data_IF_867512246869
#
_entry.id   IF_867512246869
#
_cell.length_a   1.000
_cell.length_b   1.000
_cell.length_c   1.000
_cell.angle_alpha   90.00
_cell.angle_beta   90.00
_cell.angle_gamma   90.00
#
_symmetry.space_group_name_H-M   'P 1'
#
loop_
_entity.id
_entity.type
_entity.pdbx_description
1 polymer ?
#
# COMPACT_ATOMS: atom_id res chain seq x y z
N UNK A 1 -13.53 -12.28 27.87
CA UNK A 1 -13.70 -13.36 27.01
C UNK A 1 -12.99 -12.82 25.93
N UNK A 2 -12.43 -13.34 24.97
CA UNK A 2 -12.02 -12.90 23.57
C UNK A 2 -12.84 -12.35 22.61
N UNK A 3 -12.88 -11.26 22.18
CA UNK A 3 -13.75 -10.68 21.23
C UNK A 3 -13.43 -10.58 19.45
N UNK A 4 -12.38 -11.74 19.46
CA UNK A 4 -11.81 -12.36 18.24
C UNK A 4 -13.06 -13.41 17.87
N UNK A 5 -13.44 -13.18 16.64
CA UNK A 5 -14.24 -13.66 16.03
C UNK A 5 -13.60 -15.31 15.71
N UNK A 6 -14.09 -16.59 15.91
CA UNK A 6 -13.47 -17.88 16.07
C UNK A 6 -13.12 -18.26 14.60
N UNK A 7 -13.07 -17.96 13.83
CA UNK A 7 -12.94 -18.18 12.53
C UNK A 7 -11.64 -17.43 11.98
N UNK A 8 -11.82 -16.17 12.67
CA UNK A 8 -10.23 -15.29 12.19
C UNK A 8 -9.38 -16.00 13.32
N UNK A 9 -9.60 -16.47 14.48
CA UNK A 9 -8.86 -17.07 15.36
C UNK A 9 -8.37 -18.35 14.83
N UNK A 10 -9.23 -19.35 14.05
CA UNK A 10 -8.63 -20.41 12.85
C UNK A 10 -7.77 -19.91 12.10
N UNK A 11 -8.11 -18.84 11.48
CA UNK A 11 -7.46 -18.22 10.46
C UNK A 11 -5.70 -18.17 10.58
N UNK A 12 -5.61 -17.46 11.92
CA UNK A 12 -4.25 -17.28 12.46
C UNK A 12 -3.68 -18.47 12.32
N UNK A 13 -4.29 -19.21 13.44
CA UNK A 13 -3.45 -20.74 13.36
C UNK A 13 -3.41 -21.36 12.34
N UNK A 14 -4.28 -21.70 11.44
CA UNK A 14 -3.65 -21.94 9.95
C UNK A 14 -2.17 -21.10 9.22
N UNK A 15 -2.73 -19.79 9.26
CA UNK A 15 -1.69 -19.27 8.51
C UNK A 15 -0.01 -19.65 9.56
N UNK A 16 -0.21 -19.23 10.59
CA UNK A 16 1.11 -19.17 11.65
C UNK A 16 2.02 -20.62 11.12
N UNK A 17 1.22 -22.11 11.03
CA UNK A 17 1.69 -22.85 10.41
C UNK A 17 2.21 -23.14 8.84
N UNK A 18 1.97 -22.06 8.36
CA UNK A 18 3.10 -21.96 6.73
C UNK A 18 4.33 -21.23 6.76
N UNK A 19 5.00 -21.38 5.82
CA UNK A 19 6.18 -21.02 5.35
C UNK A 19 6.14 -19.23 5.15
N UNK A 20 5.06 -18.71 5.00
CA UNK A 20 4.79 -17.70 4.64
C UNK A 20 3.60 -16.90 5.53
N UNK A 21 3.08 -15.75 5.76
CA UNK A 21 1.97 -15.80 5.91
C UNK A 21 2.12 -14.09 6.93
N UNK A 22 0.83 -12.87 6.60
CA UNK A 22 0.76 -11.46 7.61
C UNK A 22 -0.44 -11.38 8.16
N UNK A 23 -0.29 -11.36 8.95
CA UNK A 23 -1.32 -10.76 10.05
C UNK A 23 -1.27 -9.59 10.61
N UNK A 24 -2.48 -8.83 10.33
CA UNK A 24 -2.81 -7.53 10.67
C UNK A 24 -4.00 -7.46 11.62
N UNK A 25 -3.88 -6.43 13.09
CA UNK A 25 -5.10 -6.05 13.85
C UNK A 25 -4.77 -4.79 14.26
N UNK A 26 -6.48 -4.23 15.08
CA UNK A 26 -6.08 -3.28 15.47
C UNK A 26 -6.16 -3.56 17.38
N UNK A 27 -5.58 -2.89 18.08
CA UNK A 27 -5.56 -2.81 19.41
C UNK A 27 -5.72 -1.49 20.22
N UNK A 28 -6.71 -1.62 21.19
CA UNK A 28 -6.92 -0.65 22.01
C UNK A 28 -6.88 -0.52 22.83
N UNK A 29 -5.61 -1.04 23.98
CA UNK A 29 -5.72 -1.19 25.16
C UNK A 29 -4.85 -0.07 25.38
N UNK A 30 -4.53 0.98 26.44
CA UNK A 30 -3.94 1.75 27.26
C UNK A 30 -2.41 1.22 28.09
N UNK A 31 -2.72 -0.35 28.06
CA UNK A 31 -2.03 -0.95 28.70
C UNK A 31 -0.66 -1.05 28.47
N UNK A 32 -0.64 -1.39 27.08
CA UNK A 32 0.67 -0.82 26.22
C UNK A 32 1.73 0.25 26.67
N UNK A 33 1.39 1.30 26.28
CA UNK A 33 2.52 2.81 26.42
C UNK A 33 1.96 3.10 28.28
N UNK A 34 1.08 2.73 29.40
CA UNK A 34 1.84 3.05 30.77
C UNK A 34 2.84 2.27 31.08
N UNK A 35 3.94 2.98 31.48
CA UNK A 35 4.85 2.54 32.26
C UNK A 35 4.85 2.02 33.16
N UNK A 36 3.50 1.54 34.35
CA UNK A 36 3.96 0.88 35.47
C UNK A 36 2.89 -0.27 35.40
N UNK A 37 2.95 -0.63 33.74
CA UNK A 37 2.45 -2.09 33.46
C UNK A 37 3.63 -2.75 32.84
N UNK A 38 3.71 -3.86 33.61
CA UNK A 38 5.17 -4.85 33.77
C UNK A 38 4.45 -5.54 32.30
N UNK A 39 5.71 -5.90 31.52
CA UNK A 39 5.78 -6.76 30.78
C UNK A 39 4.73 -8.14 30.49
N UNK A 40 4.57 -8.19 29.34
CA UNK A 40 3.67 -9.60 29.03
C UNK A 40 3.03 -10.07 27.62
N UNK A 41 2.87 -10.97 27.22
CA UNK A 41 2.65 -11.61 26.38
C UNK A 41 1.26 -10.86 25.43
N UNK A 42 1.37 -10.76 24.06
CA UNK A 42 0.34 -10.38 23.66
C UNK A 42 -0.58 -11.60 22.56
N UNK A 43 0.30 -12.25 22.34
CA UNK A 43 0.03 -13.72 21.66
C UNK A 43 1.57 -14.63 21.17
N UNK A 44 0.89 -15.65 21.34
CA UNK A 44 1.94 -17.11 21.25
C UNK A 44 2.11 -18.08 20.99
N UNK A 45 2.32 -18.91 19.95
CA UNK A 45 2.45 -20.19 19.77
C UNK A 45 3.76 -20.80 20.26
N UNK A 46 3.69 -21.88 21.16
CA UNK A 46 4.59 -22.42 21.88
C UNK A 46 5.59 -22.49 20.63
N UNK A 47 6.79 -22.83 21.31
CA UNK A 47 8.00 -23.02 19.87
C UNK A 47 7.87 -22.39 18.92
N UNK A 48 7.52 -21.25 18.17
CA UNK A 48 7.61 -20.43 16.83
C UNK A 48 7.26 -19.15 17.36
N UNK A 49 6.45 -18.65 17.60
CA UNK A 49 5.91 -17.30 17.24
C UNK A 49 5.81 -16.68 18.94
N UNK A 50 6.06 -15.75 18.89
CA UNK A 50 5.86 -14.85 19.96
C UNK A 50 5.92 -13.64 19.78
N UNK A 51 4.67 -12.65 20.22
CA UNK A 51 4.42 -11.15 20.45
C UNK A 51 4.37 -10.76 21.79
N UNK A 52 5.28 -9.66 22.27
CA UNK A 52 5.27 -9.47 23.61
C UNK A 52 5.93 -7.90 24.28
N UNK A 53 5.38 -7.45 25.07
CA UNK A 53 6.13 -6.21 26.05
C UNK A 53 7.02 -6.73 26.69
N UNK A 54 8.20 -6.42 26.71
CA UNK A 54 8.91 -6.14 27.84
C UNK A 54 10.18 -4.72 28.28
N UNK A 55 10.08 -4.88 29.53
CA UNK A 55 11.15 -3.84 29.76
C UNK A 55 12.80 -4.57 29.62
N UNK A 56 13.26 -3.18 28.89
CA UNK A 56 14.96 -3.63 28.94
C UNK A 56 16.03 -2.51 28.97
N UNK A 57 16.33 -2.50 30.14
CA UNK A 57 17.63 -1.24 30.68
C UNK A 57 16.68 -0.16 30.88
N UNK A 58 15.28 -0.02 31.64
CA UNK A 58 14.59 1.13 31.69
C UNK A 58 13.40 1.52 30.42
N UNK A 59 13.51 0.90 29.62
CA UNK A 59 12.83 0.78 28.29
C UNK A 59 11.62 -0.01 28.01
N UNK A 60 10.16 0.33 27.34
CA UNK A 60 9.52 -0.96 27.06
C UNK A 60 9.52 -0.88 25.76
N UNK A 61 9.55 -1.97 25.08
CA UNK A 61 10.00 -2.86 23.51
C UNK A 61 8.66 -3.47 23.45
N UNK A 62 8.33 -3.37 21.92
CA UNK A 62 7.40 -4.62 22.05
C UNK A 62 8.35 -5.53 20.26
N UNK A 63 8.42 -6.71 20.43
CA UNK A 63 9.27 -7.78 20.35
C UNK A 63 8.50 -9.08 19.92
N UNK A 64 8.80 -8.91 18.32
CA UNK A 64 8.13 -10.01 17.71
C UNK A 64 9.43 -10.90 17.24
N UNK A 65 9.07 -13.05 17.80
CA UNK A 65 9.93 -13.30 17.65
C UNK A 65 9.31 -14.35 16.79
N UNK A 66 10.55 -15.06 16.11
CA UNK A 66 10.17 -16.22 14.91
C UNK A 66 11.08 -17.07 14.99
N UNK A 67 10.46 -18.42 15.38
CA UNK A 67 11.30 -19.52 15.44
C UNK A 67 11.25 -20.76 14.88
N UNK A 68 12.17 -21.07 13.65
CA UNK A 68 12.06 -22.35 13.58
C UNK A 68 12.70 -23.30 13.95
N UNK A 69 12.57 -24.67 14.55
CA UNK A 69 13.01 -25.99 14.68
C UNK A 69 14.46 -25.64 13.67
N UNK A 70 15.73 -26.22 14.09
CA UNK A 70 16.80 -26.10 13.44
C UNK A 70 17.01 -25.22 12.61
N UNK A 71 16.51 -24.15 12.45
CA UNK A 71 17.10 -23.03 11.49
C UNK A 71 17.21 -21.16 12.16
N UNK A 72 16.97 -21.20 13.26
CA UNK A 72 17.34 -20.43 14.63
C UNK A 72 15.76 -19.40 14.69
N UNK A 73 16.08 -18.27 15.64
CA UNK A 73 15.23 -17.53 15.89
C UNK A 73 15.53 -15.66 14.82
N UNK A 74 14.44 -15.50 14.96
CA UNK A 74 14.76 -14.06 14.30
C UNK A 74 13.86 -13.26 15.01
N UNK A 75 14.37 -11.97 15.29
CA UNK A 75 13.93 -11.25 16.35
C UNK A 75 13.62 -10.05 15.58
N UNK A 76 12.32 -9.04 16.06
CA UNK A 76 11.86 -7.78 15.00
C UNK A 76 11.62 -6.87 16.24
N UNK A 77 12.35 -5.80 16.76
CA UNK A 77 11.80 -5.55 18.19
C UNK A 77 11.78 -3.94 17.97
N UNK A 78 10.64 -2.87 18.08
CA UNK A 78 10.54 -1.44 18.36
C UNK A 78 10.11 -1.09 20.05
N UNK A 79 11.18 0.01 20.16
CA UNK A 79 10.73 0.63 21.33
C UNK A 79 9.67 1.67 21.37
N UNK A 80 8.92 1.40 22.00
CA UNK A 80 7.79 2.32 22.34
C UNK A 80 7.38 3.40 22.66
N UNK A 81 8.54 3.97 23.05
CA UNK A 81 8.88 5.37 23.06
C UNK A 81 9.05 6.24 21.41
N UNK A 82 9.27 5.41 20.07
CA UNK A 82 9.05 5.59 19.14
C UNK A 82 8.00 5.70 18.51
N UNK A 83 7.34 5.57 19.37
CA UNK A 83 5.43 5.12 18.53
C UNK A 83 4.95 5.68 19.06
N UNK A 84 4.08 6.59 18.37
CA UNK A 84 3.03 7.61 18.95
C UNK A 84 1.66 7.07 19.61
N UNK A 85 1.71 7.80 21.30
CA UNK A 85 0.59 6.55 21.48
C UNK A 85 -0.54 7.31 21.03
N UNK A 86 -1.49 6.17 21.14
CA UNK A 86 -2.88 6.39 20.38
C UNK A 86 -3.77 5.15 21.14
N UNK A 87 -5.22 5.45 21.30
CA UNK A 87 -6.08 4.78 21.92
C UNK A 87 -6.64 3.30 21.08
N UNK A 88 -6.25 3.63 19.63
CA UNK A 88 -6.35 2.56 19.03
C UNK A 88 -4.39 2.60 17.95
N UNK A 89 -4.01 1.51 18.21
CA UNK A 89 -2.71 1.13 17.75
C UNK A 89 -2.79 -0.09 16.83
N UNK A 90 -2.38 -0.14 14.88
CA UNK A 90 -2.16 -1.05 14.31
C UNK A 90 -1.27 -1.88 14.60
N UNK A 91 -1.09 -3.09 14.74
CA UNK A 91 -0.19 -4.34 14.46
C UNK A 91 -0.05 -4.79 12.91
N UNK A 92 0.84 -4.47 13.19
CA UNK A 92 1.31 -5.89 11.78
C UNK A 92 2.39 -6.70 11.51
N UNK A 93 2.54 -8.01 11.45
CA UNK A 93 3.51 -8.88 11.47
C UNK A 93 3.71 -9.63 10.12
N UNK A 94 4.78 -9.67 9.32
CA UNK A 94 4.81 -10.62 8.38
C UNK A 94 6.27 -11.42 8.40
N UNK A 95 6.18 -12.72 7.54
CA UNK A 95 7.07 -14.08 7.67
C UNK A 95 7.29 -14.50 6.40
N UNK A 96 8.44 -14.61 5.82
CA UNK A 96 8.93 -15.16 4.86
C UNK A 96 9.67 -15.92 4.70
N UNK A 97 10.14 -17.21 4.09
CA UNK A 97 11.24 -18.27 4.47
C UNK A 97 12.99 -17.14 4.49
N UNK A 98 12.64 -15.99 4.19
CA UNK A 98 14.25 -15.26 4.14
C UNK A 98 13.77 -14.26 5.13
N UNK A 99 12.83 -13.41 5.60
CA UNK A 99 12.77 -12.17 6.59
C UNK A 99 11.73 -12.36 7.07
N UNK A 100 11.28 -11.60 8.22
CA UNK A 100 10.31 -11.54 8.98
C UNK A 100 10.23 -10.19 9.00
N UNK A 101 9.15 -8.75 8.44
CA UNK A 101 8.33 -7.45 9.05
C UNK A 101 7.58 -7.54 9.96
N UNK A 102 7.86 -6.34 11.01
CA UNK A 102 7.10 -6.05 12.09
C UNK A 102 6.75 -4.72 12.23
N UNK A 103 5.40 -4.02 12.05
CA UNK A 103 4.94 -2.83 12.28
C UNK A 103 4.04 -2.89 13.57
N UNK A 104 4.57 -0.97 13.96
CA UNK A 104 3.47 -0.62 15.10
C UNK A 104 3.17 1.11 14.78
N UNK A 105 2.12 1.41 14.90
CA UNK A 105 1.73 2.82 14.87
C UNK A 105 0.53 2.92 14.71
N UNK A 106 0.08 4.36 14.97
CA UNK A 106 -1.66 4.71 15.07
C UNK A 106 -2.47 4.37 13.73
N UNK A 107 -1.78 4.03 12.05
CA UNK A 107 -1.83 3.41 11.47
C UNK A 107 -0.94 2.52 10.12
N UNK A 108 -1.85 1.93 9.16
CA UNK A 108 -0.36 1.16 8.69
C UNK A 108 0.76 2.21 8.16
N UNK A 109 0.12 3.69 8.00
CA UNK A 109 0.79 4.99 7.70
C UNK A 109 1.13 5.65 8.96
N UNK A 110 2.84 5.67 8.65
CA UNK A 110 3.40 6.61 10.15
C UNK A 110 3.57 6.01 11.70
N UNK A 111 3.60 5.02 11.57
CA UNK A 111 4.09 3.82 12.95
C UNK A 111 5.68 3.84 12.20
N UNK A 112 5.95 2.81 13.13
CA UNK A 112 7.21 2.14 12.98
C UNK A 112 7.60 0.76 12.63
N UNK A 113 8.33 0.34 11.33
CA UNK A 113 8.40 -0.77 10.71
C UNK A 113 9.89 -1.30 10.97
N UNK A 114 10.04 -2.50 11.32
CA UNK A 114 11.47 -3.42 11.46
C UNK A 114 11.34 -4.50 10.50
N UNK A 115 12.85 -4.80 10.25
CA UNK A 115 12.85 -5.84 9.48
C UNK A 115 13.64 -6.91 10.16
N UNK A 116 13.83 -8.31 10.08
CA UNK A 116 14.82 -8.79 10.29
C UNK A 116 15.32 -10.23 9.32
N UNK A 117 16.34 -10.28 8.64
CA UNK A 117 16.63 -11.15 7.79
C UNK A 117 17.10 -12.36 8.57
N UNK A 118 16.77 -13.55 7.89
CA UNK A 118 16.88 -14.88 8.61
C UNK A 118 18.54 -15.49 8.22
N UNK A 119 18.50 -16.59 8.92
CA UNK A 119 20.37 -17.05 8.64
C UNK A 119 19.75 -17.61 6.95
N UNK A 120 20.79 -17.30 6.10
CA UNK A 120 20.57 -18.26 4.95
C UNK A 120 20.47 -19.66 4.95
N UNK A 121 20.57 -20.14 5.76
CA UNK A 121 20.55 -21.78 5.35
C UNK A 121 19.30 -22.38 5.74
N UNK A 122 18.10 -21.69 5.92
CA UNK A 122 16.68 -21.85 5.73
C UNK A 122 16.04 -22.48 4.69
N UNK A 123 16.53 -23.59 4.13
CA UNK A 123 15.32 -24.33 2.82
C UNK A 123 14.19 -24.50 3.44
N UNK A 124 13.54 -24.68 4.65
CA UNK A 124 12.29 -24.53 4.44
C UNK A 124 11.82 -24.41 6.17
N UNK A 125 11.58 -22.59 5.92
CA UNK A 125 10.83 -21.93 7.61
C UNK A 125 9.46 -22.49 7.19
N UNK A 126 9.40 -23.04 8.68
CA UNK A 126 8.09 -23.31 9.18
C UNK A 126 7.63 -22.88 10.60
N UNK A 127 6.93 -21.76 10.57
CA UNK A 127 6.64 -21.03 11.77
C UNK A 127 6.32 -21.82 13.43
N UNK A 128 5.35 -22.52 12.59
CA UNK A 128 4.87 -23.47 13.81
C UNK A 128 4.68 -25.04 13.04
N UNK A 129 4.88 -25.87 14.44
CA UNK A 129 4.55 -27.48 13.79
C UNK A 129 3.16 -27.16 13.68
N UNK A 130 2.53 -28.50 12.62
CA UNK A 130 1.12 -29.06 12.59
C UNK A 130 0.94 -29.52 13.83
N UNK A 131 -0.17 -28.48 14.69
CA UNK A 131 -0.86 -29.14 15.80
C UNK A 131 -0.53 -27.89 16.47
N UNK A 132 0.59 -26.89 16.67
CA UNK A 132 0.77 -25.60 17.35
C UNK A 132 -0.97 -24.76 17.45
N UNK A 133 -0.47 -24.23 18.69
CA UNK A 133 -1.68 -23.80 19.38
C UNK A 133 -1.37 -22.63 18.94
N UNK A 134 -2.24 -21.71 18.58
CA UNK A 134 -2.22 -20.34 18.82
C UNK A 134 -2.60 -19.69 20.06
N UNK A 135 -2.47 -18.81 21.06
CA UNK A 135 -2.95 -18.50 22.20
C UNK A 135 -2.57 -17.12 22.15
N UNK A 136 -3.84 -16.28 22.56
CA UNK A 136 -3.65 -14.71 23.47
C UNK A 136 -3.25 -14.63 24.56
N UNK A 137 -2.21 -13.68 24.79
CA UNK A 137 -2.21 -13.73 25.87
C UNK A 137 -2.72 -12.69 26.59
N UNK A 138 -2.22 -12.95 28.36
CA UNK A 138 -2.90 -11.21 29.15
C UNK A 138 -2.98 -10.06 28.79
N UNK A 139 -1.98 -9.43 27.59
CA UNK A 139 -1.98 -8.26 27.07
C UNK A 139 -3.19 -8.73 25.83
N UNK A 140 -3.25 -9.54 25.03
CA UNK A 140 -3.63 -9.83 23.43
C UNK A 140 -5.44 -9.60 23.67
N UNK A 141 -5.67 -9.65 24.96
CA UNK A 141 -7.36 -9.43 25.14
C UNK A 141 -7.91 -8.49 24.60
N UNK A 142 -6.74 -7.24 24.17
CA UNK A 142 -7.75 -5.85 23.15
C UNK A 142 -7.52 -6.28 21.99
N UNK A 143 -6.77 -7.40 21.35
CA UNK A 143 -6.52 -7.37 19.86
C UNK A 143 -8.46 -7.41 18.90
N UNK A 144 -8.53 -6.51 18.37
CA UNK A 144 -9.92 -6.32 17.52
C UNK A 144 -9.27 -6.16 15.74
N UNK A 145 -10.17 -6.83 15.04
CA UNK A 145 -10.33 -6.41 13.51
C UNK A 145 -9.32 -7.20 13.25
N UNK A 146 -8.96 -8.30 13.47
CA UNK A 146 -7.59 -9.30 13.05
C UNK A 146 -8.11 -9.32 11.50
N UNK A 147 -7.24 -9.06 10.85
CA UNK A 147 -7.32 -9.81 9.43
C UNK A 147 -5.84 -10.30 8.72
N UNK A 148 -6.14 -11.52 7.80
CA UNK A 148 -5.18 -12.68 7.57
C UNK A 148 -4.58 -13.04 6.21
N UNK A 149 -3.36 -12.63 5.99
CA UNK A 149 -3.64 -13.02 4.40
C UNK A 149 -2.11 -13.87 4.89
N UNK A 150 -2.14 -15.07 3.30
CA UNK A 150 -1.79 -16.42 3.35
C UNK A 150 -0.26 -16.52 2.87
N UNK A 151 -0.21 -15.38 2.07
CA UNK A 151 1.02 -15.04 1.93
C UNK A 151 1.82 -13.90 2.70
N UNK A 152 3.33 -13.83 2.54
CA UNK A 152 4.31 -13.23 3.44
C UNK A 152 4.20 -11.49 2.62
N UNK A 153 3.41 -11.01 2.27
CA UNK A 153 3.40 -9.88 1.71
C UNK A 153 3.92 -8.74 2.51
N UNK A 154 4.45 -7.87 2.00
CA UNK A 154 5.38 -6.35 2.42
C UNK A 154 4.28 -5.58 3.31
N UNK A 155 4.66 -5.68 4.40
CA UNK A 155 3.38 -4.83 5.85
C UNK A 155 3.69 -3.54 5.09
N UNK A 156 4.74 -3.01 4.15
CA UNK A 156 4.93 -1.77 4.13
C UNK A 156 3.69 -0.79 2.63
N UNK A 157 3.38 -2.29 1.90
CA UNK A 157 2.35 -1.95 0.85
C UNK A 157 1.42 -1.71 1.03
N UNK A 158 0.58 -0.51 1.58
CA UNK A 158 -0.88 -0.33 1.35
C UNK A 158 -1.47 -0.63 0.27
N UNK A 159 -2.96 -0.94 0.38
CA UNK A 159 -3.42 -1.63 -0.84
C UNK A 159 -3.66 -0.41 -1.77
N UNK A 160 -3.91 -0.43 -3.07
CA UNK A 160 -3.80 0.65 -3.90
C UNK A 160 -4.90 1.80 -3.49
N UNK A 161 -6.14 1.15 -2.71
CA UNK A 161 -7.24 2.03 -2.47
C UNK A 161 -6.57 2.72 -1.25
N UNK A 162 -5.88 2.05 0.06
CA UNK A 162 -5.66 2.77 0.94
C UNK A 162 -4.42 3.86 0.97
N UNK A 163 -3.74 3.69 -0.12
CA UNK A 163 -2.80 4.72 -0.72
C UNK A 163 -3.63 5.70 -0.99
N UNK A 164 -4.10 5.32 -2.13
CA UNK A 164 -5.12 6.57 -2.47
C UNK A 164 -5.72 7.60 -1.64
N UNK A 165 -6.68 7.27 -0.71
CA UNK A 165 -7.00 7.44 0.76
C UNK A 165 -5.65 8.54 1.06
N UNK A 166 -4.45 7.47 1.56
CA UNK A 166 -3.53 8.67 2.41
C UNK A 166 -3.19 9.96 1.54
N UNK A 167 -3.31 9.83 0.36
CA UNK A 167 -3.68 10.73 -0.83
C UNK A 167 -4.05 12.24 -0.58
N UNK A 168 -5.54 11.94 -0.53
CA UNK A 168 -6.43 13.00 -0.21
C UNK A 168 -6.53 13.29 1.05
N UNK A 169 -5.99 12.44 1.86
CA UNK A 169 -5.81 13.10 3.42
C UNK A 169 -4.15 14.00 3.73
N UNK A 170 -3.42 13.64 2.88
CA UNK A 170 -2.18 14.28 2.68
C UNK A 170 -2.60 15.86 1.56
N UNK A 171 -3.86 16.17 0.81
CA UNK A 171 -3.91 16.89 0.25
C UNK A 171 -4.98 18.22 0.79
N UNK A 172 -5.40 17.55 2.12
CA UNK A 172 -6.63 18.18 2.61
C UNK A 172 -5.30 18.60 3.96
N UNK A 173 -4.59 18.12 4.22
CA UNK A 173 -3.92 18.61 5.19
C UNK A 173 -2.85 20.16 4.07
N UNK A 174 -2.62 20.06 3.13
CA UNK A 174 -2.07 21.18 2.71
C UNK A 174 -2.74 21.78 2.15
N UNK A 175 -4.67 21.92 2.81
CA UNK A 175 -5.25 22.23 1.96
C UNK A 175 -5.58 23.32 3.26
N UNK A 176 -5.36 22.73 4.31
CA UNK A 176 -6.04 23.18 5.84
C UNK A 176 -5.39 24.84 6.03
N UNK A 177 -4.29 24.87 5.36
CA UNK A 177 -3.39 26.13 6.37
C UNK A 177 -3.40 27.66 4.93
N UNK A 178 -4.75 27.51 4.19
CA UNK A 178 -4.62 27.95 2.63
C UNK A 178 -5.02 29.67 2.73
N UNK A 179 -6.18 30.00 3.84
CA UNK A 179 -7.05 30.88 3.99
C UNK A 179 -6.23 32.13 4.22
N UNK A 180 -5.28 32.41 4.68
CA UNK A 180 -5.03 33.86 5.29
C UNK A 180 -3.43 34.34 4.46
N UNK A 181 -2.77 33.67 3.51
CA UNK A 181 -1.15 33.81 3.23
C UNK A 181 -1.33 34.69 2.03
N UNK A 182 -2.49 35.14 1.17
CA UNK A 182 -2.53 35.48 0.00
C UNK A 182 -2.29 35.22 -1.15
N UNK A 183 -2.62 35.51 -2.33
CA UNK A 183 -2.41 34.54 -3.79
C UNK A 183 -1.35 33.97 -4.06
N UNK A 184 0.25 33.77 -3.40
CA UNK A 184 1.18 33.24 -4.26
C UNK A 184 0.95 31.67 -3.42
N UNK A 185 0.72 32.26 -2.19
CA UNK A 185 0.02 30.93 -1.17
C UNK A 185 -0.64 29.92 -1.98
N UNK A 186 -1.90 30.49 -2.69
CA UNK A 186 -2.96 29.93 -3.07
C UNK A 186 -2.48 28.89 -4.03
N UNK A 187 -1.53 29.87 -4.74
CA UNK A 187 -1.24 29.30 -6.04
C UNK A 187 -0.15 28.34 -5.60
N UNK A 188 0.91 28.65 -4.96
CA UNK A 188 1.60 27.18 -4.40
C UNK A 188 0.62 26.29 -3.97
N UNK A 189 0.13 25.95 -2.89
CA UNK A 189 -0.94 24.54 -2.84
C UNK A 189 -1.67 24.26 -3.66
N UNK A 190 -2.26 24.42 -4.44
CA UNK A 190 -3.08 24.41 -5.33
C UNK A 190 -1.65 23.41 -6.32
N UNK A 191 -0.71 24.29 -6.68
CA UNK A 191 0.21 23.38 -7.71
C UNK A 191 0.58 22.22 -7.34
N UNK A 192 1.04 22.33 -5.29
CA UNK A 192 1.75 20.99 -5.14
C UNK A 192 0.42 20.07 -4.77
N UNK A 193 -1.15 20.62 -5.03
CA UNK A 193 -1.81 19.71 -4.38
C UNK A 193 -2.15 18.60 -5.61
N UNK A 194 -2.44 19.26 -6.91
CA UNK A 194 -2.20 19.04 -8.20
C UNK A 194 -0.86 18.03 -8.50
N UNK A 195 0.40 18.22 -8.34
CA UNK A 195 1.28 16.99 -8.06
C UNK A 195 0.92 16.02 -7.33
N UNK A 196 1.06 16.29 -5.93
CA UNK A 196 0.40 15.46 -4.97
C UNK A 196 -0.60 14.19 -5.62
N UNK A 197 -1.84 14.81 -5.82
CA UNK A 197 -2.85 14.25 -6.54
C UNK A 197 -2.58 12.95 -7.77
N UNK A 198 -1.75 13.55 -9.15
CA UNK A 198 -1.04 12.35 -9.90
C UNK A 198 -0.73 11.90 -9.20
N UNK A 199 0.46 11.66 -8.35
CA UNK A 199 1.64 10.98 -7.94
C UNK A 199 1.05 9.69 -7.12
N UNK A 200 -0.38 10.27 -6.41
CA UNK A 200 -0.83 9.76 -5.49
C UNK A 200 -1.83 8.45 -6.33
N UNK A 201 -2.74 8.94 -7.80
CA UNK A 201 -2.60 8.42 -9.05
C UNK A 201 -2.05 6.84 -9.47
N UNK A 202 -0.71 7.56 -9.46
CA UNK A 202 0.42 6.83 -10.00
C UNK A 202 0.63 5.66 -9.40
N UNK A 203 0.80 5.58 -8.25
CA UNK A 203 1.07 4.95 -6.83
C UNK A 203 -0.33 3.80 -6.92
N UNK A 204 -1.71 4.51 -7.01
CA UNK A 204 -2.17 3.66 -7.25
C UNK A 204 -2.72 2.98 -8.26
N UNK A 205 -2.69 3.53 -9.37
CA UNK A 205 -2.64 2.42 -10.60
C UNK A 205 -1.70 1.71 -10.89
N UNK A 206 -0.29 2.00 -10.53
CA UNK A 206 1.05 1.17 -10.90
C UNK A 206 0.60 0.12 -9.42
N UNK A 207 0.40 0.11 -7.73
CA UNK A 207 -0.08 -0.86 -7.11
C UNK A 207 -1.19 -1.65 -7.64
N UNK A 208 -2.51 -1.33 -8.41
CA UNK A 208 -3.99 -1.52 -8.19
C UNK A 208 -3.68 -3.23 -9.97
N UNK A 209 -2.70 -1.88 -10.40
CA UNK A 209 -2.28 -2.80 -11.75
C UNK A 209 -1.86 -4.55 -11.06
N UNK A 210 -0.94 -4.83 -10.38
CA UNK A 210 -0.36 -5.66 -9.40
C UNK A 210 -1.24 -6.31 -8.88
N UNK A 211 -2.35 -5.72 -8.07
CA UNK A 211 -3.03 -6.31 -6.89
C UNK A 211 -4.12 -7.31 -7.87
N UNK A 212 -5.05 -6.85 -9.36
CA UNK A 212 -5.46 -7.72 -9.86
C UNK A 212 -5.11 -9.00 -10.30
N UNK A 213 -3.80 -9.18 -10.44
CA UNK A 213 -3.47 -10.31 -10.53
C UNK A 213 -3.36 -11.45 -9.51
N UNK A 214 -3.03 -10.10 -8.06
CA UNK A 214 -3.20 -11.05 -6.96
C UNK A 214 -4.33 -11.55 -6.54
N UNK A 215 -5.06 -10.87 -6.85
CA UNK A 215 -6.50 -11.50 -6.78
C UNK A 215 -7.12 -12.38 -7.73
N UNK A 216 -6.19 -13.03 -8.49
CA UNK A 216 -6.59 -14.27 -9.74
C UNK A 216 -7.17 -13.88 -10.60
N UNK A 217 -6.91 -12.47 -11.44
CA UNK A 217 -7.03 -12.39 -12.53
C UNK A 217 -5.88 -12.38 -13.11
N UNK A 218 -6.24 -13.41 -14.45
CA UNK A 218 -4.67 -13.63 -14.95
C UNK A 218 -4.83 -12.36 -15.88
N UNK A 219 -3.68 -11.70 -16.14
CA UNK A 219 -3.10 -10.71 -17.20
C UNK A 219 -2.61 -11.29 -18.63
N UNK A 220 -3.27 -10.63 -19.56
CA UNK A 220 -2.60 -11.37 -20.70
C UNK A 220 -1.36 -10.81 -21.15
N UNK A 221 -0.77 -11.44 -20.77
CA UNK A 221 1.06 -10.89 -21.15
C UNK A 221 1.55 -10.71 -22.36
N UNK A 222 1.11 -11.73 -23.11
CA UNK A 222 1.45 -11.37 -24.68
C UNK A 222 1.24 -10.71 -25.04
N UNK A 223 -0.14 -9.80 -25.07
CA UNK A 223 -0.67 -8.42 -25.17
C UNK A 223 0.26 -7.54 -24.77
N UNK A 224 0.51 -7.41 -23.36
CA UNK A 224 1.61 -6.65 -22.34
C UNK A 224 2.71 -6.38 -23.49
N UNK A 225 3.20 -7.49 -23.37
CA UNK A 225 4.95 -7.53 -24.32
C UNK A 225 4.68 -6.91 -25.90
N UNK A 226 3.62 -7.39 -26.56
CA UNK A 226 3.42 -6.53 -28.01
C UNK A 226 3.57 -5.42 -27.67
N UNK A 227 2.84 -4.63 -26.57
CA UNK A 227 2.30 -3.16 -26.32
C UNK A 227 3.44 -2.21 -26.20
N UNK A 228 4.13 -2.88 -25.11
CA UNK A 228 5.43 -2.00 -24.09
C UNK A 228 7.04 -2.59 -24.82
N UNK A 229 6.77 -3.59 -25.69
CA UNK A 229 8.20 -3.88 -25.89
C UNK A 229 8.64 -3.88 -27.34
N UNK A 230 9.86 -2.90 -27.43
CA UNK A 230 9.82 -2.58 -28.82
C UNK A 230 10.34 -4.43 -29.84
N UNK A 231 10.07 -3.77 -31.20
CA UNK A 231 10.44 -5.51 -31.81
C UNK A 231 11.70 -5.98 -31.98
N UNK A 232 12.99 -5.23 -31.43
CA UNK A 232 14.29 -5.96 -31.28
C UNK A 232 14.26 -6.59 -30.29
N UNK A 233 13.58 -5.95 -29.08
CA UNK A 233 13.63 -7.07 -27.74
C UNK A 233 12.71 -7.83 -27.58
N UNK A 234 11.46 -7.86 -28.45
CA UNK A 234 11.03 -9.03 -28.34
C UNK A 234 11.70 -10.29 -29.78
N UNK A 235 12.37 -9.68 -30.25
CA UNK A 235 13.16 -10.85 -31.02
C UNK A 235 14.23 -11.10 -30.51
N UNK A 236 15.22 -10.24 -30.04
CA UNK A 236 16.19 -11.04 -28.35
C UNK A 236 15.59 -12.15 -27.38
N UNK A 237 14.36 -12.08 -27.64
CA UNK A 237 13.76 -12.93 -26.88
C UNK A 237 13.32 -12.32 -25.25
N UNK A 238 12.69 -12.60 -24.80
CA UNK A 238 12.09 -11.90 -23.11
C UNK A 238 12.53 -13.11 -22.22
N UNK A 239 13.56 -13.37 -22.37
CA UNK A 239 14.06 -14.04 -21.16
C UNK A 239 14.89 -13.40 -20.18
N UNK A 240 14.98 -12.18 -20.01
CA UNK A 240 15.07 -11.55 -18.92
C UNK A 240 13.81 -11.37 -18.20
N UNK A 241 12.71 -11.56 -18.55
CA UNK A 241 11.45 -11.50 -18.00
C UNK A 241 11.14 -12.97 -17.93
N UNK A 242 11.74 -13.74 -17.47
CA UNK A 242 11.01 -15.06 -16.75
C UNK A 242 9.27 -15.07 -17.29
N UNK A 243 9.09 -15.49 -18.20
CA UNK A 243 7.21 -15.42 -18.21
C UNK A 243 6.96 -16.25 -17.80
N UNK A 244 6.77 -16.75 -16.08
CA UNK A 244 6.43 -17.51 -15.53
C UNK A 244 6.34 -17.29 -13.93
N UNK A 245 7.10 -16.25 -13.64
CA UNK A 245 7.56 -16.07 -12.35
C UNK A 245 6.91 -14.72 -11.63
N UNK A 246 6.21 -14.47 -10.93
CA UNK A 246 5.55 -13.99 -10.07
C UNK A 246 5.66 -12.27 -10.21
N UNK A 247 7.40 -12.20 -10.62
CA UNK A 247 7.69 -10.81 -10.56
C UNK A 247 7.73 -9.91 -12.16
N UNK A 248 6.59 -10.99 -13.30
CA UNK A 248 6.58 -10.14 -14.33
C UNK A 248 6.25 -8.79 -14.53
N UNK A 249 5.04 -8.59 -13.92
CA UNK A 249 3.91 -7.75 -13.58
C UNK A 249 4.69 -6.33 -13.03
N UNK A 250 4.99 -6.64 -11.99
CA UNK A 250 5.95 -5.93 -11.10
C UNK A 250 6.85 -5.20 -12.23
N UNK A 251 7.68 -6.06 -12.67
CA UNK A 251 9.18 -5.63 -13.44
C UNK A 251 8.55 -4.74 -14.39
N UNK A 252 7.78 -4.84 -15.35
CA UNK A 252 6.94 -4.38 -16.62
C UNK A 252 5.89 -3.02 -15.88
N UNK A 253 5.22 -3.00 -15.19
CA UNK A 253 4.50 -1.96 -14.35
C UNK A 253 5.92 -1.03 -13.74
N UNK A 254 6.92 -1.43 -13.48
CA UNK A 254 7.96 -0.36 -12.97
C UNK A 254 8.63 0.03 -13.78
N UNK A 255 9.04 -0.38 -14.78
CA UNK A 255 10.26 -0.24 -15.87
C UNK A 255 9.82 0.46 -17.59
N UNK A 256 8.33 -0.04 -17.82
CA UNK A 256 8.09 -0.04 -18.65
C UNK A 256 6.76 0.53 -19.02
N UNK A 257 5.76 0.89 -18.28
CA UNK A 257 4.08 1.53 -18.17
C UNK A 257 4.30 2.91 -16.72
N UNK A 258 3.88 3.91 -17.65
CA UNK A 258 4.27 5.19 -17.10
C UNK A 258 3.01 5.71 -17.00
N UNK A 259 2.85 5.23 -15.45
CA UNK A 259 1.91 5.51 -14.61
C UNK A 259 0.97 7.01 -14.50
N UNK A 260 1.76 8.17 -14.99
CA UNK A 260 2.11 9.58 -14.78
C UNK A 260 1.10 9.52 -15.87
N UNK A 261 0.91 9.11 -17.24
CA UNK A 261 0.48 9.58 -18.10
C UNK A 261 -1.07 8.47 -18.33
N UNK A 262 -1.84 9.26 -18.54
CA UNK A 262 -3.49 8.76 -19.15
C UNK A 262 -3.63 7.90 -19.99
N UNK A 263 -3.13 8.30 -21.00
CA UNK A 263 -3.19 7.26 -22.25
C UNK A 263 -2.73 5.91 -21.95
N UNK A 264 -1.35 5.83 -20.96
CA UNK A 264 -0.33 4.54 -20.76
C UNK A 264 -1.32 3.61 -19.73
N UNK A 265 -1.37 4.46 -19.19
CA UNK A 265 -2.63 3.72 -17.97
C UNK A 265 -3.62 3.25 -18.57
N UNK A 266 -4.50 4.08 -19.62
CA UNK A 266 -5.77 3.02 -20.43
C UNK A 266 -5.23 1.93 -20.99
N UNK A 267 -3.63 2.12 -22.05
CA UNK A 267 -3.10 1.19 -22.52
C UNK A 267 -3.23 -0.06 -21.69
N UNK A 268 -2.62 -0.19 -20.36
CA UNK A 268 -1.97 -1.13 -19.97
C UNK A 268 -3.16 -1.81 -19.25
N UNK A 269 -4.60 -1.18 -18.88
CA UNK A 269 -5.30 -1.97 -18.05
C UNK A 269 -6.28 -2.52 -19.70
N UNK A 270 -6.19 -1.95 -19.84
CA UNK A 270 -7.21 -2.70 -21.79
C UNK A 270 -6.32 -4.01 -21.62
N UNK A 271 -5.10 -3.50 -21.71
CA UNK A 271 -4.46 -4.72 -22.87
C UNK A 271 -4.37 -5.89 -21.83
N UNK A 272 -3.44 -5.71 -20.21
CA UNK A 272 -3.62 -6.70 -19.17
C UNK A 272 -4.66 -7.57 -19.00
N UNK A 273 -5.98 -6.92 -18.87
CA UNK A 273 -7.01 -7.06 -17.79
C UNK A 273 -8.68 -6.66 -19.31
N UNK A 274 -8.27 -6.31 -20.26
CA UNK A 274 -9.39 -5.84 -21.04
C UNK A 274 -10.47 -4.57 -20.67
N UNK A 275 -9.86 -4.39 -19.30
CA UNK A 275 -10.44 -3.12 -19.01
C UNK A 275 -10.62 -1.55 -19.56
N UNK A 276 -11.90 -1.24 -20.02
CA UNK A 276 -12.09 0.13 -20.62
C UNK A 276 -12.25 1.35 -19.73
N UNK A 277 -11.38 2.70 -19.87
CA UNK A 277 -11.53 3.27 -18.90
C UNK A 277 -12.84 4.20 -19.48
N UNK A 278 -13.20 4.11 -20.53
CA UNK A 278 -15.02 4.75 -21.04
C UNK A 278 -15.56 4.42 -20.68
N UNK A 279 -15.43 3.08 -20.00
CA UNK A 279 -16.81 2.18 -19.70
C UNK A 279 -17.01 1.90 -18.55
N UNK A 280 -16.35 2.61 -17.45
CA UNK A 280 -16.35 3.30 -16.21
C UNK A 280 -17.10 3.24 -15.20
N UNK A 281 -18.08 4.29 -15.98
CA UNK A 281 -19.73 5.15 -15.92
C UNK A 281 -18.75 6.38 -15.40
N UNK A 282 -17.89 7.00 -15.81
CA UNK A 282 -17.09 8.36 -16.12
C UNK A 282 -17.46 8.93 -17.31
N UNK A 283 -18.35 10.05 -17.09
CA UNK A 283 -18.59 10.76 -18.24
C UNK A 283 -17.25 11.27 -18.64
N UNK A 284 -17.19 12.27 -20.42
CA UNK A 284 -16.52 11.89 -21.10
C UNK A 284 -15.87 13.38 -20.82
N UNK A 285 -16.57 14.44 -20.16
CA UNK A 285 -15.54 15.87 -19.69
C UNK A 285 -15.22 15.53 -18.61
N UNK A 286 -15.64 14.88 -17.56
CA UNK A 286 -14.64 14.27 -16.39
C UNK A 286 -13.37 13.52 -16.56
N UNK A 287 -13.48 12.99 -17.43
CA UNK A 287 -12.12 12.09 -18.20
C UNK A 287 -11.19 13.24 -19.30
N UNK A 288 -11.37 14.25 -19.48
CA UNK A 288 -10.99 15.31 -20.77
C UNK A 288 -10.19 16.22 -19.14
N UNK A 289 -11.14 16.73 -18.37
CA UNK A 289 -10.56 17.01 -17.19
C UNK A 289 -9.62 16.38 -16.52
N UNK A 290 -9.83 15.22 -15.94
CA UNK A 290 -8.71 14.29 -15.69
C UNK A 290 -7.17 14.72 -16.40
N UNK A 291 -7.46 13.96 -17.72
CA UNK A 291 -6.22 14.22 -18.55
C UNK A 291 -5.57 15.34 -18.80
N UNK A 292 -6.40 16.77 -18.49
CA UNK A 292 -5.57 18.31 -18.37
C UNK A 292 -5.20 18.45 -17.35
N UNK A 293 -5.42 17.80 -16.14
CA UNK A 293 -4.90 18.02 -14.95
C UNK A 293 -3.74 17.40 -14.76
N UNK A 294 -3.47 16.18 -15.57
CA UNK A 294 -2.33 15.43 -15.21
C UNK A 294 -1.22 15.99 -15.93
N UNK A 295 -1.56 16.66 -17.34
CA UNK A 295 -1.05 17.24 -17.83
C UNK A 295 -0.04 18.82 -17.58
N UNK A 296 -0.96 19.20 -16.71
CA UNK A 296 -0.90 20.65 -15.89
C UNK A 296 0.65 19.92 -14.62
N UNK A 297 0.58 18.68 -13.95
CA UNK A 297 2.00 18.60 -13.54
C UNK A 297 2.97 18.88 -14.13
N UNK A 298 2.96 18.50 -15.51
CA UNK A 298 4.20 18.24 -15.87
C UNK A 298 5.03 19.86 -16.46
N UNK A 299 3.97 20.85 -16.14
CA UNK A 299 4.69 22.16 -16.08
C UNK A 299 4.61 22.70 -14.36
N UNK A 300 3.70 22.18 -14.18
CA UNK A 300 4.29 22.54 -12.45
C UNK A 300 5.67 22.27 -11.98
N UNK A 301 5.78 20.92 -12.22
CA UNK A 301 7.16 19.89 -12.10
C UNK A 301 8.29 20.51 -12.58
N UNK A 302 8.36 21.05 -13.82
CA UNK A 302 9.39 20.74 -14.87
C UNK A 302 9.75 22.64 -15.25
N UNK A 303 8.55 23.38 -14.86
CA UNK A 303 8.90 25.01 -15.14
C UNK A 303 8.81 25.46 -13.81
N UNK A 304 7.67 25.67 -12.98
CA UNK A 304 7.94 25.95 -11.76
C UNK A 304 6.54 25.53 -11.04
N UNK A 305 7.04 25.71 -9.37
CA UNK A 305 5.46 25.50 -8.62
C UNK A 305 4.65 26.71 -8.12
N UNK A 306 5.40 27.51 -8.27
CA UNK A 306 4.72 28.79 -8.51
C UNK A 306 4.29 29.75 -9.65
N UNK A 307 3.95 28.50 -10.67
CA UNK A 307 3.46 28.92 -12.52
C UNK A 307 2.01 29.48 -11.95
N UNK A 308 1.59 30.36 -12.59
CA UNK A 308 0.51 31.37 -12.43
C UNK A 308 -0.77 31.17 -13.41
N UNK A 309 -0.04 30.40 -14.43
CA UNK A 309 -1.30 29.80 -15.40
C UNK A 309 -0.81 28.21 -16.27
N UNK A 310 -1.35 27.65 -15.65
CA UNK A 310 -1.37 26.30 -16.55
C UNK A 310 -1.17 25.70 -18.04
N UNK A 311 -2.23 26.64 -18.56
CA UNK A 311 -2.62 26.02 -20.47
C UNK A 311 -1.82 27.47 -20.90
N UNK A 312 -0.41 27.64 -20.62
CA UNK A 312 0.28 28.71 -21.73
C UNK A 312 0.68 28.31 -22.99
N UNK A 313 0.85 26.96 -23.10
CA UNK A 313 1.44 26.47 -24.21
C UNK A 313 0.28 26.04 -25.42
N UNK A 314 -0.25 26.01 -24.93
CA UNK A 314 -1.94 25.24 -26.25
C UNK A 314 -2.32 26.46 -27.09
N UNK A 315 -2.24 25.57 -28.74
CA UNK A 315 -2.57 26.80 -29.87
C UNK A 315 -3.84 25.32 -30.06
N UNK A 316 -5.18 26.15 -30.39
CA UNK A 316 -5.71 27.66 -30.41
C UNK A 316 -5.56 27.87 -28.91
N UNK A 317 -5.21 28.63 -28.15
CA UNK A 317 -5.08 29.13 -26.84
C UNK A 317 -6.56 29.15 -26.06
N UNK A 318 -6.21 28.22 -25.18
CA UNK A 318 -8.13 28.16 -24.28
C UNK A 318 -7.65 28.95 -23.25
N UNK A 319 -9.32 28.91 -22.67
CA UNK A 319 -8.98 30.10 -21.66
C UNK A 319 -8.15 29.96 -20.56
N UNK A 320 -8.13 31.28 -19.93
CA UNK A 320 -6.84 30.82 -19.04
C UNK A 320 -7.13 30.33 -17.69
N UNK A 321 -6.33 28.98 -17.07
CA UNK A 321 -6.22 28.38 -15.85
C UNK A 321 -5.83 28.77 -14.86
N UNK A 322 -6.13 29.54 -14.48
CA UNK A 322 -5.43 29.92 -12.72
C UNK A 322 -5.66 28.79 -11.66
N UNK A 323 -4.44 28.62 -10.81
CA UNK A 323 -4.29 27.80 -10.26
C UNK A 323 -4.53 28.71 -8.64
N UNK A 324 -6.22 28.04 -8.24
CA UNK A 324 -6.83 29.03 -7.14
C UNK A 324 -7.50 27.84 -6.53
N UNK A 325 -8.08 27.89 -5.32
CA UNK A 325 -8.99 27.01 -4.60
C UNK A 325 -10.30 26.22 -5.75
N UNK A 326 -10.78 26.63 -6.48
CA UNK A 326 -12.20 26.42 -7.12
C UNK A 326 -11.63 24.97 -8.15
N UNK A 327 -9.75 25.38 -8.99
CA UNK A 327 -9.40 24.58 -9.58
C UNK A 327 -8.63 23.37 -8.49
N UNK A 328 -8.50 23.23 -7.38
CA UNK A 328 -7.89 22.45 -6.38
C UNK A 328 -9.20 21.68 -6.21
N UNK A 329 -10.35 22.35 -5.57
CA UNK A 329 -11.15 21.31 -5.31
C UNK A 329 -11.63 20.33 -6.17
N UNK A 330 -12.07 21.11 -7.40
CA UNK A 330 -12.30 20.30 -8.98
C UNK A 330 -11.58 18.81 -9.07
N UNK A 331 -10.07 19.42 -8.90
CA UNK A 331 -9.08 18.60 -8.67
C UNK A 331 -9.86 17.25 -7.99
N UNK A 332 -9.42 17.60 -7.08
CA UNK A 332 -9.50 16.21 -5.64
C UNK A 332 -10.71 15.85 -6.12
N UNK A 333 -12.02 16.65 -7.18
CA UNK A 333 -13.35 15.73 -6.89
C UNK A 333 -13.02 15.07 -8.29
N UNK A 334 -12.22 15.36 -8.93
CA UNK A 334 -12.29 14.83 -10.83
C UNK A 334 -11.25 13.60 -10.00
N UNK A 335 -10.13 13.55 -9.29
CA UNK A 335 -9.50 12.33 -9.04
C UNK A 335 -9.64 11.29 -8.56
N UNK A 336 -10.60 12.00 -7.06
CA UNK A 336 -11.81 10.68 -6.38
C UNK A 336 -12.82 10.03 -6.92
N UNK A 337 -13.72 10.80 -7.72
CA UNK A 337 -14.32 10.65 -8.90
C UNK A 337 -13.62 9.14 -9.63
N UNK A 338 -12.74 9.76 -10.42
CA UNK A 338 -12.04 8.49 -11.19
C UNK A 338 -11.17 7.45 -10.28
N UNK A 339 -10.93 7.27 -9.40
CA UNK A 339 -10.41 6.53 -8.54
C UNK A 339 -11.17 5.47 -8.18
N UNK A 340 -12.83 5.70 -7.60
CA UNK A 340 -13.29 5.10 -6.91
C UNK A 340 -13.98 4.76 -8.22
N UNK A 341 -14.37 4.75 -9.18
CA UNK A 341 -14.87 4.21 -10.10
C UNK A 341 -14.30 3.40 -10.60
N UNK A 342 -13.04 3.36 -11.15
CA UNK A 342 -11.82 2.43 -11.38
C UNK A 342 -11.71 1.65 -10.65
N UNK A 343 -11.40 1.61 -9.40
CA UNK A 343 -11.23 0.16 -8.12
C UNK A 343 -12.77 -0.33 -8.16
N UNK A 344 -13.95 0.29 -8.15
CA UNK A 344 -15.22 -0.28 -8.67
C UNK A 344 -15.16 -1.60 -9.58
N UNK A 345 -14.54 -0.93 -10.93
CA UNK A 345 -14.73 -1.17 -12.22
C UNK A 345 -13.35 -2.54 -12.53
N UNK A 346 -12.35 -2.71 -11.40
CA UNK A 346 -11.76 -3.48 -11.20
C UNK A 346 -11.90 -4.60 -10.54
N UNK A 347 -12.60 -4.44 -9.62
CA UNK A 347 -13.08 -5.22 -8.46
C UNK A 347 -14.03 -6.49 -9.19
N UNK A 348 -14.66 -5.76 -10.13
CA UNK A 348 -15.98 -6.59 -11.01
C UNK A 348 -15.40 -6.90 -12.48
N UNK A 349 -14.25 -7.05 -12.45
CA UNK A 349 -13.57 -8.57 -13.59
C UNK A 349 -13.51 -9.87 -12.82
N UNK A 350 -13.88 -10.66 -13.89
CA UNK A 350 -13.95 -12.03 -13.46
C UNK A 350 -12.81 -12.88 -13.56
N UNK A 351 -12.45 -14.01 -12.33
CA UNK A 351 -11.39 -14.85 -12.76
C UNK A 351 -11.62 -15.71 -13.98
N UNK A 352 -10.96 -16.18 -14.59
CA UNK A 352 -10.79 -16.52 -15.68
C UNK A 352 -10.50 -17.59 -15.14
N UNK A 353 -11.67 -19.15 -15.21
CA UNK A 353 -11.52 -20.26 -14.76
C UNK A 353 -10.29 -21.28 -15.27
#
# INVERSE_FOLDING_TARGET
MHNMPEDIFKQIQEAICRSEGTVCFNYTSDVLFDPDSKGGVIFEVPSGVHLFKVERDGKFQISFFHSSPGTGTRVATIDLKNVIPSSTVFFAFSWTPNEIQFHIGPKIEGGQLVSATGVPSARQFKVARDGSIFQIGDLGIDIMEATVYQDGKPILQPTAIEAWKGTLEAVKILSSGSSENGHIFEVAVTNLSLSVLVTGLEVYCQTRFIEVEQEGIKPNREALILKFFSQKERDAGVDEFEIGKTCFLQKIAKKRINFQNYEDIKKAYNKAYGLKIGEIGINSKDLQLLRRLINYRHLIVHVSPLIGMLNQSKVPPEEPVFPNKELREEAIRCFDLFVTNFHEATLKLKRSD
#
